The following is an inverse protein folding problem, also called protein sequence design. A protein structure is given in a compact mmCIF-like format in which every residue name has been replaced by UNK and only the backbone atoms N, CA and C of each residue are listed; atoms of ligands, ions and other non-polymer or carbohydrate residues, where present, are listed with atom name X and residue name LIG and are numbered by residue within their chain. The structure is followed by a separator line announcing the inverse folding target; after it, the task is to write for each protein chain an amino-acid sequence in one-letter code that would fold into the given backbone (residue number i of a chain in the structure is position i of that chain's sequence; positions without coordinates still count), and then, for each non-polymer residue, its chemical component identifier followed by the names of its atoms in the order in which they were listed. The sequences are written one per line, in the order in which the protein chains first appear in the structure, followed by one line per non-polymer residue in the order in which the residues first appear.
data_IF_466353147543
#
_entry.id   IF_466353147543
#
_cell.length_a   1.000
_cell.length_b   1.000
_cell.length_c   1.000
_cell.angle_alpha   90.00
_cell.angle_beta   90.00
_cell.angle_gamma   90.00
#
_symmetry.space_group_name_H-M   'P 1'
#
loop_
_entity.id
_entity.type
_entity.pdbx_description
1 polymer ?
#
# COMPACT_ATOMS: atom_id res chain seq x y z
N UNK A 1 -20.71 29.11 -36.74
CA UNK A 1 -21.12 29.25 -35.01
C UNK A 1 -21.79 27.81 -35.21
N UNK A 2 -21.49 27.21 -34.26
CA UNK A 2 -20.41 27.40 -32.82
C UNK A 2 -20.69 25.51 -32.35
N UNK A 3 -19.56 25.00 -32.44
CA UNK A 3 -17.87 24.77 -31.40
C UNK A 3 -18.51 24.88 -29.89
N UNK A 4 -19.43 24.77 -29.22
CA UNK A 4 -19.32 24.60 -27.92
C UNK A 4 -19.49 23.79 -26.84
N UNK A 5 -19.30 21.92 -27.57
CA UNK A 5 -19.52 21.13 -26.51
C UNK A 5 -18.45 20.24 -25.42
N UNK A 6 -17.29 20.65 -25.84
CA UNK A 6 -16.23 19.62 -25.77
C UNK A 6 -15.67 20.81 -24.26
N UNK A 7 -16.16 22.26 -23.84
CA UNK A 7 -15.65 22.84 -23.10
C UNK A 7 -16.25 22.60 -21.82
N UNK A 8 -17.25 22.61 -21.73
CA UNK A 8 -18.48 22.01 -20.61
C UNK A 8 -18.51 20.74 -20.50
N UNK A 9 -17.92 19.72 -21.64
CA UNK A 9 -17.62 18.11 -21.09
C UNK A 9 -16.44 17.86 -20.07
N UNK A 10 -15.71 19.21 -20.37
CA UNK A 10 -14.23 18.64 -19.69
C UNK A 10 -14.65 19.36 -18.35
N UNK A 11 -15.40 20.11 -18.28
CA UNK A 11 -15.37 20.93 -17.07
C UNK A 11 -16.34 20.36 -16.08
N UNK A 12 -17.35 19.13 -16.43
CA UNK A 12 -18.21 18.78 -16.09
C UNK A 12 -17.34 17.02 -15.27
N UNK A 13 -16.04 16.88 -16.35
CA UNK A 13 -14.92 15.62 -16.28
C UNK A 13 -14.71 15.88 -14.80
N UNK A 14 -13.83 17.47 -14.83
CA UNK A 14 -13.02 17.93 -13.82
C UNK A 14 -14.21 18.43 -12.19
N UNK A 15 -15.76 18.50 -12.60
CA UNK A 15 -16.18 18.93 -11.14
C UNK A 15 -16.00 17.49 -10.55
N UNK A 16 -15.91 16.59 -11.49
CA UNK A 16 -16.54 15.06 -10.45
C UNK A 16 -15.27 14.95 -8.98
N UNK A 17 -16.05 14.74 -8.18
CA UNK A 17 -15.16 14.96 -6.11
C UNK A 17 -13.68 14.10 -6.44
N UNK A 18 -14.13 12.72 -7.21
CA UNK A 18 -13.02 12.33 -7.23
C UNK A 18 -12.34 12.55 -7.85
N UNK A 19 -11.98 13.38 -8.63
CA UNK A 19 -11.14 13.98 -9.39
C UNK A 19 -10.60 15.18 -9.32
N UNK A 20 -11.13 16.15 -8.34
CA UNK A 20 -10.39 16.70 -7.50
C UNK A 20 -10.43 16.29 -6.16
N UNK A 21 -10.71 15.12 -5.80
CA UNK A 21 -9.66 14.65 -4.50
C UNK A 21 -8.52 13.74 -4.79
N UNK A 22 -8.02 13.56 -6.08
CA UNK A 22 -7.22 12.53 -7.07
C UNK A 22 -6.15 14.05 -6.91
N UNK A 23 -6.12 15.42 -7.63
CA UNK A 23 -5.59 16.19 -7.70
C UNK A 23 -5.12 17.26 -6.97
N UNK A 24 -6.28 16.77 -5.25
CA UNK A 24 -5.47 17.71 -4.21
C UNK A 24 -4.86 16.58 -3.75
N UNK A 25 -4.98 15.24 -3.34
CA UNK A 25 -3.57 14.00 -3.28
C UNK A 25 -2.46 14.37 -3.75
N UNK A 26 -2.67 14.91 -5.41
CA UNK A 26 -1.30 14.78 -5.90
C UNK A 26 -0.84 16.04 -5.64
N UNK A 27 -1.63 17.26 -5.28
CA UNK A 27 -1.22 18.42 -4.81
C UNK A 27 -0.06 18.31 -3.64
N UNK A 28 -0.61 17.53 -2.44
CA UNK A 28 -0.35 17.36 -1.03
C UNK A 28 1.02 16.45 -1.46
N UNK A 29 1.09 15.37 -2.33
CA UNK A 29 2.37 14.64 -2.69
C UNK A 29 3.38 15.85 -3.19
N UNK A 30 3.15 16.72 -3.80
CA UNK A 30 4.07 17.59 -4.74
C UNK A 30 4.45 18.48 -3.22
N UNK A 31 3.59 18.69 -2.54
CA UNK A 31 4.78 19.99 -1.40
C UNK A 31 6.03 19.25 -0.94
N UNK A 32 5.96 18.10 -0.36
CA UNK A 32 7.13 17.56 0.30
C UNK A 32 8.47 17.36 -0.75
N UNK A 33 8.28 17.04 -2.21
CA UNK A 33 9.12 17.28 -3.38
C UNK A 33 9.83 18.99 -3.66
N UNK A 34 8.51 19.68 -3.48
CA UNK A 34 8.45 21.04 -3.59
C UNK A 34 9.56 21.47 -2.73
N UNK A 35 9.13 20.99 -1.57
CA UNK A 35 9.74 21.85 -0.27
C UNK A 35 11.61 21.12 -0.39
N UNK A 36 11.74 20.01 -0.76
CA UNK A 36 13.13 19.46 -0.33
C UNK A 36 14.01 19.86 -2.09
N UNK A 37 13.16 20.79 -3.18
CA UNK A 37 13.62 21.32 -4.30
C UNK A 37 14.26 22.66 -3.23
N UNK A 38 13.22 23.39 -3.03
CA UNK A 38 13.34 24.77 -2.42
C UNK A 38 14.30 24.83 -1.23
N UNK A 39 14.52 23.86 -0.45
CA UNK A 39 15.59 23.43 0.32
C UNK A 39 16.89 23.19 -0.17
N UNK A 40 16.96 22.40 -1.07
CA UNK A 40 17.98 22.32 -2.48
C UNK A 40 18.85 23.69 -2.91
N UNK A 41 17.44 24.68 -3.23
CA UNK A 41 17.98 25.73 -3.73
C UNK A 41 18.69 26.64 -2.59
N UNK A 42 17.97 26.91 -1.86
CA UNK A 42 18.34 27.61 -0.43
C UNK A 42 19.81 27.73 0.33
N UNK A 43 20.16 25.89 -0.21
CA UNK A 43 21.39 25.49 0.23
C UNK A 43 22.42 26.05 -0.59
N UNK A 44 21.91 25.60 -2.29
CA UNK A 44 23.18 25.54 -2.91
C UNK A 44 23.07 27.20 -3.52
N UNK A 45 22.20 28.30 -3.03
CA UNK A 45 22.68 29.75 -3.25
C UNK A 45 22.65 30.18 -1.83
N UNK A 46 22.86 29.63 -1.13
CA UNK A 46 23.66 29.82 0.68
C UNK A 46 24.78 29.67 0.46
N UNK A 47 25.16 28.43 -0.22
CA UNK A 47 26.38 27.57 -0.07
C UNK A 47 27.30 28.90 -0.90
N UNK A 48 28.01 29.82 -0.65
CA UNK A 48 29.11 29.96 -1.18
C UNK A 48 30.64 29.22 -0.35
N UNK A 49 31.37 28.27 -1.15
CA UNK A 49 32.65 28.45 -0.57
C UNK A 49 33.40 28.99 -0.96
N UNK A 50 33.93 29.88 0.16
CA UNK A 50 35.00 30.76 0.66
C UNK A 50 36.35 30.52 -0.56
N UNK A 51 36.56 29.18 -0.62
CA UNK A 51 37.33 29.18 -2.11
C UNK A 51 37.24 29.42 -3.26
N UNK A 52 36.56 30.09 -3.10
CA UNK A 52 35.76 30.31 -4.46
C UNK A 52 36.52 31.76 -5.38
N UNK A 53 37.31 32.65 -4.12
CA UNK A 53 37.91 33.72 -4.31
C UNK A 53 39.54 32.78 -4.11
N UNK A 54 39.98 31.92 -3.47
CA UNK A 54 41.23 31.44 -4.16
C UNK A 54 41.24 31.17 -5.61
N UNK A 55 40.00 30.22 -6.11
CA UNK A 55 40.29 30.00 -7.85
C UNK A 55 39.80 31.53 -8.85
N UNK A 56 39.14 32.24 -8.25
CA UNK A 56 39.42 33.89 -9.17
C UNK A 56 40.17 34.27 -8.86
N UNK A 57 41.40 34.09 -7.77
CA UNK A 57 42.71 34.94 -8.32
C UNK A 57 43.72 33.77 -8.41
N UNK A 58 43.52 32.53 -8.64
CA UNK A 58 44.22 31.68 -9.36
C UNK A 58 43.84 31.68 -11.30
N UNK A 59 42.80 31.90 -11.42
CA UNK A 59 42.46 32.03 -13.05
C UNK A 59 42.99 33.53 -13.77
N UNK A 60 43.58 34.15 -13.04
CA UNK A 60 43.26 35.28 -13.38
C UNK A 60 44.79 35.79 -14.68
N UNK A 61 45.42 34.59 -14.47
CA UNK A 61 46.76 34.36 -15.96
C UNK A 61 46.36 33.58 -16.64
N UNK A 62 46.19 34.48 -17.68
CA UNK A 62 45.83 34.11 -18.91
C UNK A 62 45.02 33.47 -19.63
N UNK A 63 43.43 33.71 -19.25
CA UNK A 63 42.54 33.62 -21.35
C UNK A 63 41.81 34.90 -21.04
N UNK A 64 42.33 35.68 -22.30
CA UNK A 64 41.71 36.84 -22.63
C UNK A 64 41.05 35.46 -24.07
N UNK A 65 40.04 35.59 -23.73
CA UNK A 65 38.98 35.05 -25.37
C UNK A 65 37.60 35.81 -25.76
N UNK A 66 37.47 36.31 -26.08
CA UNK A 66 36.24 37.22 -26.72
C UNK A 66 34.99 36.54 -26.51
N UNK A 67 34.25 36.88 -25.86
CA UNK A 67 32.96 36.76 -26.32
C UNK A 67 31.82 37.83 -25.43
N UNK A 68 31.86 38.71 -26.74
CA UNK A 68 30.80 40.07 -26.24
C UNK A 68 29.24 39.55 -26.50
N UNK A 69 29.23 39.84 -25.08
CA UNK A 69 27.65 39.92 -24.57
C UNK A 69 27.83 40.60 -23.47
N UNK A 70 26.68 42.02 -23.65
CA UNK A 70 26.90 43.14 -22.45
C UNK A 70 26.16 41.84 -21.15
N UNK A 71 27.45 42.64 -20.21
CA UNK A 71 26.64 41.87 -18.41
C UNK A 71 25.24 42.39 -17.97
N UNK A 72 24.43 41.39 -18.59
CA UNK A 72 22.56 41.87 -17.82
C UNK A 72 21.98 40.63 -18.67
N UNK A 73 22.18 39.20 -19.39
CA UNK A 73 21.20 38.67 -20.34
C UNK A 73 20.97 37.27 -19.29
N UNK A 74 21.00 36.86 -17.63
CA UNK A 74 20.97 35.95 -17.50
C UNK A 74 19.42 35.90 -16.76
N UNK A 75 18.72 34.93 -17.15
CA UNK A 75 17.42 34.14 -16.59
C UNK A 75 16.42 34.54 -15.68
N UNK A 76 17.10 35.60 -15.16
CA UNK A 76 16.06 36.65 -14.23
C UNK A 76 15.38 37.92 -15.16
N UNK A 77 14.67 37.78 -16.32
CA UNK A 77 14.06 38.45 -17.13
C UNK A 77 12.88 37.30 -17.59
N UNK A 78 13.35 35.85 -17.97
CA UNK A 78 12.44 35.18 -18.43
C UNK A 78 11.74 34.79 -17.72
N UNK A 79 11.77 34.83 -16.10
CA UNK A 79 11.13 34.59 -14.61
C UNK A 79 10.65 35.34 -14.61
N UNK A 80 10.59 36.97 -14.97
CA UNK A 80 9.71 38.22 -14.74
C UNK A 80 8.71 38.29 -16.45
N UNK A 81 8.80 37.63 -17.01
CA UNK A 81 7.71 37.72 -18.08
C UNK A 81 6.99 36.41 -17.69
N UNK A 82 7.24 35.06 -17.06
CA UNK A 82 6.43 34.30 -16.74
C UNK A 82 5.58 34.27 -15.75
N UNK A 83 5.89 35.19 -14.66
CA UNK A 83 5.14 35.77 -13.24
C UNK A 83 4.84 36.95 -13.51
N UNK A 84 4.69 37.90 -14.61
CA UNK A 84 3.92 38.75 -14.81
C UNK A 84 2.42 38.18 -15.87
N UNK A 85 2.35 37.16 -16.58
CA UNK A 85 1.87 36.59 -17.63
C UNK A 85 0.58 35.54 -16.62
N UNK A 86 1.03 35.33 -15.24
CA UNK A 86 0.10 34.71 -14.45
C UNK A 86 -0.42 35.24 -13.00
N UNK A 87 -0.27 36.83 -12.93
CA UNK A 87 -0.50 37.79 -11.99
C UNK A 87 -1.95 38.60 -12.72
N UNK A 88 -2.49 38.36 -14.07
CA UNK A 88 -3.59 38.69 -14.38
C UNK A 88 -4.47 37.42 -14.76
N UNK A 89 -5.83 37.13 -13.93
CA UNK A 89 -6.52 38.19 -13.70
C UNK A 89 -7.21 37.45 -12.30
N UNK A 90 -6.52 37.58 -11.27
CA UNK A 90 -6.92 37.58 -9.56
C UNK A 90 -7.18 38.59 -8.92
N UNK A 91 -6.27 39.66 -9.70
CA UNK A 91 -6.22 41.60 -8.83
C UNK A 91 -7.15 42.28 -9.38
N UNK A 92 -8.59 41.73 -9.95
CA UNK A 92 -9.57 42.92 -10.64
C UNK A 92 -10.82 42.37 -9.50
N UNK A 93 -10.90 41.29 -8.86
CA UNK A 93 -12.19 40.94 -7.47
C UNK A 93 -11.98 41.58 -6.10
N UNK A 94 -10.91 41.73 -5.76
CA UNK A 94 -10.82 42.77 -4.53
C UNK A 94 -10.45 43.93 -4.48
N UNK A 95 -10.61 44.68 -5.94
CA UNK A 95 -10.40 45.74 -5.54
C UNK A 95 -12.05 46.85 -5.92
N UNK A 96 -12.82 46.21 -5.89
CA UNK A 96 -14.80 46.47 -5.95
C UNK A 96 -15.42 46.59 -4.24
N UNK A 97 -14.71 46.10 -3.49
CA UNK A 97 -15.32 45.94 -2.31
C UNK A 97 -14.69 47.11 -1.29
N UNK A 98 -13.92 47.93 -1.82
CA UNK A 98 -12.99 48.86 -0.57
C UNK A 98 -12.71 50.34 -1.45
N UNK A 99 -14.34 51.03 -1.82
CA UNK A 99 -14.03 52.52 -1.76
C UNK A 99 -15.41 52.85 -1.86
N UNK A 100 -15.72 53.85 -0.68
CA UNK A 100 -17.21 54.92 -0.59
C UNK A 100 -18.48 54.50 -0.17
N UNK A 101 -18.48 54.56 1.55
CA UNK A 101 -18.47 56.14 2.58
C UNK A 101 -19.71 56.39 2.19
N UNK A 102 -20.39 57.16 3.33
CA UNK A 102 -20.48 57.46 4.43
C UNK A 102 -21.17 57.40 5.39
N UNK A 103 -21.87 56.95 6.92
CA UNK A 103 -21.96 57.76 8.29
C UNK A 103 -23.02 58.40 8.36
N UNK A 104 -24.11 58.59 8.93
CA UNK A 104 -23.80 58.50 10.74
C UNK A 104 -25.24 59.12 10.99
N UNK A 105 -26.36 59.00 12.30
CA UNK A 105 -25.96 58.48 13.69
C UNK A 105 -26.99 58.48 14.48
N UNK A 106 -26.27 57.89 15.81
CA UNK A 106 -27.14 57.95 17.18
C UNK A 106 -28.47 57.30 17.46
N UNK A 107 -28.55 56.53 18.49
CA UNK A 107 -28.25 56.77 19.70
C UNK A 107 -29.00 55.34 20.58
N UNK A 108 -28.07 54.98 21.62
CA UNK A 108 -28.26 54.52 22.97
C UNK A 108 -29.83 53.53 23.61
N UNK A 109 -29.73 52.62 24.09
CA UNK A 109 -30.21 52.47 25.20
C UNK A 109 -30.42 51.13 25.88
N UNK A 110 -29.82 51.16 27.04
CA UNK A 110 -28.88 50.28 28.14
C UNK A 110 -30.20 49.07 28.81
N UNK A 111 -29.43 48.07 29.82
CA UNK A 111 -30.41 47.59 30.28
C UNK A 111 -29.97 45.52 30.54
N UNK A 112 -29.86 44.99 31.26
CA UNK A 112 -29.47 44.97 32.85
C UNK A 112 -30.24 43.43 33.12
N UNK A 113 -29.57 42.95 33.23
CA UNK A 113 -30.07 41.23 34.58
C UNK A 113 -29.80 40.09 34.11
N UNK A 114 -28.82 38.97 34.82
CA UNK A 114 -29.00 39.00 36.06
C UNK A 114 -30.15 37.32 36.12
N UNK A 115 -30.24 36.31 36.76
CA UNK A 115 -29.68 35.58 37.29
C UNK A 115 -30.28 34.76 37.83
N UNK A 116 -29.46 33.07 38.00
CA UNK A 116 -30.31 32.10 39.02
C UNK A 116 -31.33 30.95 38.24
N UNK A 117 -30.94 29.73 38.22
CA UNK A 117 -30.89 28.61 39.74
C UNK A 117 -32.22 27.95 39.75
N UNK A 118 -32.75 26.72 39.58
CA UNK A 118 -31.90 25.58 40.48
C UNK A 118 -33.21 24.16 40.68
N UNK A 119 -32.41 22.83 41.02
CA UNK A 119 -32.82 22.05 41.65
C UNK A 119 -34.07 20.85 40.98
N UNK A 120 -34.14 19.74 41.38
CA UNK A 120 -33.91 18.48 41.54
C UNK A 120 -34.21 17.61 40.95
N UNK A 121 -34.03 16.15 40.38
CA UNK A 121 -34.10 15.26 41.49
C UNK A 121 -33.20 13.73 41.08
N UNK A 122 -33.03 13.26 42.24
CA UNK A 122 -32.44 11.81 41.97
C UNK A 122 -32.90 10.39 41.65
N UNK A 123 -32.45 9.34 41.56
CA UNK A 123 -33.27 8.20 41.39
C UNK A 123 -31.77 7.00 41.15
N UNK A 124 -30.80 6.61 42.07
CA UNK A 124 -30.43 5.69 42.54
C UNK A 124 -31.38 4.24 42.59
N UNK A 125 -31.51 3.32 41.92
CA UNK A 125 -31.57 1.98 41.81
C UNK A 125 -29.89 1.27 41.82
N UNK A 126 -29.66 0.20 42.84
CA UNK A 126 -29.08 -0.50 43.06
C UNK A 126 -29.86 -1.93 43.48
N UNK A 127 -30.27 -2.75 42.63
CA UNK A 127 -30.65 -4.15 43.08
C UNK A 127 -30.14 -5.43 42.40
N UNK A 128 -29.03 -5.86 43.26
CA UNK A 128 -29.25 -7.54 43.35
C UNK A 128 -28.68 -8.54 42.26
N UNK A 129 -27.01 -8.65 42.24
CA UNK A 129 -27.14 -10.41 41.84
C UNK A 129 -28.19 -11.24 42.51
N UNK A 130 -28.25 -12.15 41.50
CA UNK A 130 -27.92 -13.57 41.77
C UNK A 130 -28.88 -14.71 40.77
N UNK A 131 -27.63 -15.28 39.80
CA UNK A 131 -28.11 -16.51 39.01
C UNK A 131 -29.32 -16.61 37.87
N UNK A 132 -28.56 -17.35 36.70
CA UNK A 132 -29.09 -18.00 36.46
C UNK A 132 -27.90 -18.42 35.18
N UNK A 133 -27.29 -19.83 35.51
CA UNK A 133 -26.29 -20.70 34.72
C UNK A 133 -26.58 -20.77 33.55
N UNK A 134 -26.42 -19.86 32.38
CA UNK A 134 -26.03 -20.24 31.16
C UNK A 134 -25.47 -21.41 31.08
N UNK A 135 -25.35 -22.40 30.34
CA UNK A 135 -24.37 -23.55 29.91
C UNK A 135 -23.52 -23.01 29.39
N UNK A 136 -22.30 -23.96 29.30
CA UNK A 136 -20.93 -23.28 28.92
C UNK A 136 -21.17 -23.53 27.77
N UNK A 137 -21.59 -22.35 26.37
CA UNK A 137 -21.44 -22.21 25.57
C UNK A 137 -19.99 -21.62 25.13
N UNK A 138 -18.95 -22.12 24.95
CA UNK A 138 -17.81 -21.66 24.59
C UNK A 138 -17.74 -21.10 23.36
N UNK A 139 -17.51 -19.59 24.02
CA UNK A 139 -17.53 -18.50 23.00
C UNK A 139 -16.39 -18.29 22.96
N UNK A 140 -15.17 -19.21 22.21
CA UNK A 140 -14.39 -18.98 21.93
C UNK A 140 -13.66 -17.91 20.85
N UNK A 141 -12.87 -17.33 21.15
CA UNK A 141 -12.11 -15.84 20.65
C UNK A 141 -12.33 -16.46 19.67
N UNK A 142 -11.53 -17.45 18.84
CA UNK A 142 -11.85 -17.66 17.52
C UNK A 142 -12.92 -19.16 17.31
N UNK A 143 -13.65 -18.92 16.47
CA UNK A 143 -14.65 -20.60 16.54
C UNK A 143 -14.27 -21.08 15.27
N UNK A 144 -15.16 -22.34 15.18
CA UNK A 144 -15.27 -23.10 14.19
C UNK A 144 -15.99 -22.68 12.95
N UNK A 145 -16.28 -21.26 13.09
CA UNK A 145 -17.23 -20.11 11.94
C UNK A 145 -16.36 -20.00 11.18
N UNK A 146 -15.28 -19.50 12.09
CA UNK A 146 -13.72 -18.21 11.57
C UNK A 146 -12.91 -19.53 10.83
N UNK A 147 -13.10 -20.71 10.98
CA UNK A 147 -12.66 -21.46 9.88
C UNK A 147 -13.31 -22.11 8.95
N UNK A 148 -14.77 -22.52 8.68
CA UNK A 148 -15.43 -22.36 7.95
C UNK A 148 -15.61 -20.85 6.79
N UNK A 149 -15.67 -20.32 7.35
CA UNK A 149 -15.03 -19.37 6.69
C UNK A 149 -13.97 -18.77 6.08
N UNK A 150 -12.59 -19.08 6.45
CA UNK A 150 -11.60 -19.43 5.59
C UNK A 150 -11.57 -20.33 4.65
N UNK A 151 -12.27 -21.54 5.00
CA UNK A 151 -12.47 -22.94 4.00
C UNK A 151 -13.25 -21.80 2.72
N UNK A 152 -14.35 -21.76 3.42
CA UNK A 152 -14.75 -21.12 1.55
C UNK A 152 -14.03 -20.25 0.85
N UNK A 153 -13.19 -19.17 1.67
CA UNK A 153 -12.43 -18.45 0.04
C UNK A 153 -11.40 -19.34 0.04
N UNK A 154 -10.58 -20.40 0.39
CA UNK A 154 -9.39 -21.10 0.21
C UNK A 154 -10.24 -21.72 -0.99
N UNK A 155 -11.30 -22.44 -0.93
CA UNK A 155 -12.10 -23.58 -2.00
C UNK A 155 -12.16 -22.61 -3.58
N UNK A 156 -13.36 -21.73 -3.67
CA UNK A 156 -13.32 -20.64 -4.54
C UNK A 156 -13.81 -21.54 -6.04
N UNK A 157 -14.29 -22.45 -5.57
CA UNK A 157 -14.53 -23.71 -6.30
C UNK A 157 -15.92 -23.17 -7.61
N UNK A 158 -16.82 -22.24 -6.65
CA UNK A 158 -18.18 -21.66 -7.48
C UNK A 158 -17.96 -20.60 -8.21
N UNK A 159 -17.06 -20.18 -9.07
CA UNK A 159 -16.79 -19.21 -10.31
C UNK A 159 -17.20 -17.90 -9.65
N UNK A 160 -17.51 -17.63 -8.20
CA UNK A 160 -17.95 -16.63 -7.69
C UNK A 160 -16.82 -15.46 -7.60
N UNK A 161 -15.80 -15.92 -7.46
CA UNK A 161 -14.43 -15.06 -6.97
C UNK A 161 -13.38 -15.20 -8.33
N UNK A 162 -13.36 -14.14 -8.84
CA UNK A 162 -12.45 -13.68 -9.97
C UNK A 162 -11.34 -13.38 -9.26
N UNK A 163 -10.05 -14.10 -8.82
CA UNK A 163 -8.99 -14.03 -8.78
C UNK A 163 -8.07 -13.18 -9.81
N UNK A 164 -7.60 -12.29 -9.70
CA UNK A 164 -6.62 -11.07 -10.61
C UNK A 164 -5.46 -11.83 -10.38
N UNK A 165 -4.54 -12.38 -11.03
CA UNK A 165 -2.47 -12.84 -10.78
C UNK A 165 -2.86 -11.15 -10.86
N UNK A 166 -1.39 -11.09 -9.39
CA UNK A 166 -0.68 -9.76 -9.21
C UNK A 166 0.74 -10.13 -9.49
N UNK A 167 1.12 -11.48 -9.09
CA UNK A 167 2.83 -11.94 -9.06
C UNK A 167 2.84 -13.40 -9.10
N UNK A 168 4.18 -13.49 -9.67
CA UNK A 168 4.62 -14.97 -9.61
C UNK A 168 6.44 -15.19 -9.62
N UNK A 169 6.77 -15.91 -9.09
CA UNK A 169 8.45 -15.50 -8.75
C UNK A 169 8.64 -16.91 -8.17
N UNK A 170 9.70 -17.59 -8.47
CA UNK A 170 10.57 -18.84 -8.53
C UNK A 170 11.88 -18.34 -8.47
N UNK A 171 12.36 -19.25 -7.52
CA UNK A 171 13.74 -19.28 -6.90
C UNK A 171 14.34 -20.60 -6.86
N UNK A 172 15.21 -21.23 -6.71
CA UNK A 172 16.17 -22.63 -6.37
C UNK A 172 15.02 -23.26 -4.70
N UNK A 173 15.09 -22.44 -4.05
CA UNK A 173 14.31 -22.91 -2.51
C UNK A 173 12.84 -22.22 -2.54
N UNK A 174 12.13 -21.45 -2.94
CA UNK A 174 11.34 -21.11 -2.82
C UNK A 174 10.39 -20.79 -4.10
N UNK A 175 9.17 -20.79 -3.97
CA UNK A 175 8.10 -20.24 -5.19
C UNK A 175 6.93 -19.67 -4.44
N UNK A 176 6.80 -18.71 -5.30
CA UNK A 176 5.91 -17.46 -4.79
C UNK A 176 4.75 -17.13 -5.75
N UNK A 177 3.44 -17.21 -5.45
CA UNK A 177 2.15 -16.45 -6.02
C UNK A 177 1.38 -16.20 -5.17
N UNK A 178 0.94 -14.72 -5.99
CA UNK A 178 -0.19 -14.01 -5.19
C UNK A 178 -1.77 -13.40 -6.23
N UNK A 179 -2.13 -13.61 -5.76
CA UNK A 179 -3.98 -12.95 -6.68
C UNK A 179 -4.08 -11.73 -5.86
N UNK A 180 -5.31 -11.20 -5.95
CA UNK A 180 -5.77 -10.40 -5.31
C UNK A 180 -7.35 -10.29 -6.09
N UNK A 181 -8.39 -10.12 -4.76
CA UNK A 181 -9.99 -10.17 -5.46
C UNK A 181 -10.64 -8.96 -4.73
N UNK A 182 -11.37 -7.77 -5.63
CA UNK A 182 -11.64 -6.94 -5.03
C UNK A 182 -13.42 -6.99 -5.03
N UNK A 183 -13.78 -6.79 -3.88
CA UNK A 183 -14.99 -7.11 -3.50
C UNK A 183 -15.98 -5.83 -3.49
N UNK A 184 -17.35 -6.00 -4.49
CA UNK A 184 -17.89 -4.39 -4.65
C UNK A 184 -17.81 -4.23 -3.14
N UNK A 185 -17.80 -4.54 -1.97
CA UNK A 185 -18.29 -3.85 -0.26
C UNK A 185 -17.13 -4.37 0.16
N UNK A 186 -16.24 -3.28 1.26
CA UNK A 186 -15.35 -4.27 1.59
C UNK A 186 -13.63 -4.20 0.84
N UNK A 187 -13.19 -4.33 2.22
CA UNK A 187 -10.84 -4.20 1.51
C UNK A 187 -10.65 -5.23 0.56
N UNK A 188 -10.04 -4.61 -0.34
CA UNK A 188 -9.59 -6.09 -0.82
C UNK A 188 -8.93 -7.04 -0.22
N UNK A 189 -9.21 -8.45 -0.98
CA UNK A 189 -8.64 -9.26 -0.38
C UNK A 189 -7.70 -10.21 -1.21
N UNK A 190 -6.76 -10.77 -0.88
CA UNK A 190 -5.68 -11.11 -1.13
C UNK A 190 -5.30 -12.25 -0.69
N UNK A 191 -4.63 -13.09 -1.92
CA UNK A 191 -4.58 -15.09 -1.49
C UNK A 191 -2.98 -14.83 -1.99
N UNK A 192 -1.87 -15.71 -1.78
CA UNK A 192 -0.89 -15.86 -2.05
C UNK A 192 -0.52 -17.74 -1.89
N UNK A 193 0.44 -17.97 -2.66
CA UNK A 193 0.55 -19.41 -2.28
C UNK A 193 2.38 -19.31 -2.65
N UNK A 194 2.83 -20.15 -1.29
CA UNK A 194 4.17 -20.00 -0.82
C UNK A 194 4.67 -21.55 -0.42
N UNK A 195 5.67 -21.71 -1.55
CA UNK A 195 6.15 -23.63 -1.64
C UNK A 195 7.61 -22.80 -0.57
N UNK A 196 8.30 -23.59 0.13
CA UNK A 196 9.45 -23.61 0.99
C UNK A 196 9.72 -24.91 0.90
N UNK A 197 10.91 -25.07 -0.11
CA UNK A 197 11.31 -26.34 -0.65
C UNK A 197 12.98 -26.67 1.32
N UNK A 198 12.91 -27.77 1.20
CA UNK A 198 13.85 -28.60 2.68
C UNK A 198 13.12 -28.10 3.85
N UNK A 199 12.06 -27.72 3.87
CA UNK A 199 10.80 -27.54 5.08
C UNK A 199 9.97 -27.71 5.40
N UNK A 200 9.79 -28.44 7.04
CA UNK A 200 8.92 -29.23 7.51
C UNK A 200 7.55 -28.43 7.88
N UNK A 201 5.49 -28.87 7.50
CA UNK A 201 4.96 -28.05 7.82
C UNK A 201 4.88 -27.62 9.50
N UNK A 202 5.58 -28.69 10.41
CA UNK A 202 5.72 -28.11 11.74
C UNK A 202 6.54 -27.10 11.97
N UNK A 203 7.60 -26.98 11.20
CA UNK A 203 9.03 -26.10 11.58
C UNK A 203 8.13 -24.61 11.40
N UNK A 204 7.42 -24.64 10.20
CA UNK A 204 6.69 -23.70 9.44
C UNK A 204 5.52 -22.98 10.01
N UNK A 205 4.74 -24.16 10.85
CA UNK A 205 3.74 -23.16 11.88
C UNK A 205 4.21 -22.58 12.85
N UNK A 206 5.31 -23.47 13.37
CA UNK A 206 6.23 -22.48 14.85
C UNK A 206 6.78 -21.10 14.28
N UNK A 207 7.29 -20.85 13.31
CA UNK A 207 7.75 -19.73 12.53
C UNK A 207 6.70 -18.74 11.91
N UNK A 208 5.46 -19.22 11.64
CA UNK A 208 4.61 -18.03 11.48
C UNK A 208 4.09 -17.57 12.69
N UNK A 209 3.75 -18.57 13.50
CA UNK A 209 3.04 -18.18 15.09
C UNK A 209 4.33 -17.42 16.25
N UNK A 210 5.40 -17.16 15.84
CA UNK A 210 6.94 -17.02 16.77
C UNK A 210 6.92 -15.48 16.66
N UNK A 211 5.71 -14.76 17.63
CA UNK A 211 5.73 -13.12 17.67
C UNK A 211 7.13 -13.25 18.45
N UNK A 212 7.86 -13.24 19.40
CA UNK A 212 8.88 -13.14 20.31
C UNK A 212 10.16 -13.49 18.78
N UNK A 213 9.96 -14.24 17.93
CA UNK A 213 11.00 -14.02 16.95
C UNK A 213 10.88 -13.53 15.37
N UNK A 214 9.29 -12.58 15.46
CA UNK A 214 8.92 -11.91 14.32
C UNK A 214 9.35 -11.16 14.37
N UNK A 215 9.91 -10.13 15.21
CA UNK A 215 11.21 -8.93 14.95
C UNK A 215 12.41 -8.99 14.61
N UNK A 216 12.80 -10.46 14.66
CA UNK A 216 14.38 -10.49 13.92
C UNK A 216 14.31 -10.50 12.32
N UNK A 217 13.16 -10.58 11.60
CA UNK A 217 12.95 -10.62 10.34
C UNK A 217 11.56 -9.50 9.63
N UNK A 218 10.68 -9.10 9.90
CA UNK A 218 10.02 -8.11 10.10
C UNK A 218 10.28 -6.59 11.09
N UNK A 219 10.74 -6.06 10.29
CA UNK A 219 11.14 -4.94 10.75
C UNK A 219 9.72 -3.76 11.22
N UNK A 220 8.51 -4.13 10.39
CA UNK A 220 7.28 -3.46 10.51
C UNK A 220 6.58 -4.37 12.20
N UNK A 221 6.82 -5.22 12.58
CA UNK A 221 6.71 -5.63 13.78
C UNK A 221 7.01 -4.54 15.21
N UNK A 222 6.72 -3.74 15.78
CA UNK A 222 7.59 -3.24 16.48
C UNK A 222 7.46 -3.08 17.85
N UNK A 223 6.14 -3.54 18.04
CA UNK A 223 5.55 -4.40 19.74
C UNK A 223 4.58 -5.26 19.19
N UNK A 224 4.58 -6.56 20.64
CA UNK A 224 4.08 -7.33 20.82
C UNK A 224 3.47 -8.03 21.68
N UNK A 225 2.61 -8.26 22.40
CA UNK A 225 1.90 -9.05 23.91
C UNK A 225 0.96 -9.43 23.82
N UNK A 226 1.52 -10.79 24.84
CA UNK A 226 0.60 -11.85 24.71
C UNK A 226 -0.34 -11.04 26.17
N UNK A 227 -2.06 -11.23 25.52
CA UNK A 227 -2.82 -10.71 26.07
C UNK A 227 -3.63 -11.63 27.05
N UNK A 228 -4.09 -12.61 26.44
CA UNK A 228 -4.54 -13.90 26.66
C UNK A 228 -4.33 -14.85 26.19
N UNK A 229 -4.15 -16.22 26.67
CA UNK A 229 -3.69 -17.71 26.17
C UNK A 229 -4.98 -18.44 26.93
N UNK A 230 -5.43 -19.66 25.78
CA UNK A 230 -6.05 -21.05 26.31
C UNK A 230 -5.43 -22.25 25.82
N UNK A 231 -4.96 -22.74 27.44
CA UNK A 231 -4.35 -23.92 27.04
C UNK A 231 -5.00 -25.02 26.31
N UNK A 232 -6.24 -25.05 26.52
CA UNK A 232 -7.14 -26.09 25.99
C UNK A 232 -6.72 -26.28 24.05
N UNK A 233 -6.73 -25.19 24.20
CA UNK A 233 -7.65 -25.09 22.68
C UNK A 233 -5.71 -24.39 21.73
N UNK A 234 -5.47 -23.82 22.45
CA UNK A 234 -3.85 -23.39 21.85
C UNK A 234 -4.25 -21.84 21.11
N UNK A 235 -5.54 -21.47 21.63
CA UNK A 235 -6.32 -19.80 20.98
C UNK A 235 -5.35 -19.01 21.64
N UNK A 236 -5.11 -17.82 21.53
CA UNK A 236 -4.39 -16.96 22.19
C UNK A 236 -5.03 -15.52 21.66
N UNK A 237 -4.96 -14.56 22.25
CA UNK A 237 -5.24 -13.44 22.12
C UNK A 237 -4.03 -12.28 22.13
N UNK A 238 -3.38 -11.50 21.34
CA UNK A 238 -2.09 -10.79 20.86
C UNK A 238 -2.65 -9.49 20.43
N UNK A 239 -1.91 -8.53 20.92
CA UNK A 239 -1.94 -7.19 20.91
C UNK A 239 -0.40 -6.52 19.99
N UNK A 240 -0.38 -6.45 19.10
CA UNK A 240 0.32 -5.92 17.89
C UNK A 240 0.14 -4.40 17.54
N UNK A 241 1.35 -3.96 17.96
CA UNK A 241 2.00 -2.83 16.90
C UNK A 241 2.94 -2.84 15.87
N UNK A 242 2.50 -2.66 14.48
CA UNK A 242 3.32 -2.21 13.42
C UNK A 242 3.31 -0.76 13.08
N UNK A 243 4.59 -0.63 12.27
CA UNK A 243 5.29 0.51 12.17
C UNK A 243 4.79 0.56 10.70
N UNK A 244 4.14 2.05 10.42
CA UNK A 244 3.69 2.34 8.93
C UNK A 244 4.48 3.60 8.78
N UNK A 245 4.80 3.91 7.06
CA UNK A 245 5.50 4.95 6.66
C UNK A 245 4.83 5.74 7.78
N UNK A 246 5.51 7.62 7.51
CA UNK A 246 5.73 8.23 8.91
C UNK A 246 4.62 8.92 8.38
N UNK A 247 4.17 9.04 6.80
CA UNK A 247 3.08 10.15 6.99
C UNK A 247 1.33 9.25 7.08
N UNK A 248 1.60 7.96 7.97
CA UNK A 248 0.51 7.95 8.87
C UNK A 248 0.65 7.28 9.85
N UNK A 249 -0.54 7.14 10.95
CA UNK A 249 -0.41 6.41 12.08
C UNK A 249 -0.13 5.02 11.82
N UNK A 250 0.73 4.68 13.36
CA UNK A 250 1.16 3.52 13.24
C UNK A 250 -0.04 2.36 13.52
N UNK A 251 -0.20 1.27 13.17
CA UNK A 251 -1.79 0.72 13.18
C UNK A 251 -1.34 -0.36 14.33
N UNK A 252 -2.14 -0.33 15.37
CA UNK A 252 -2.19 -0.94 16.26
C UNK A 252 -3.41 -2.49 15.85
N UNK A 253 -3.12 -4.09 16.59
CA UNK A 253 -4.33 -4.56 16.50
C UNK A 253 -4.06 -5.52 17.59
N UNK A 254 -5.56 -5.82 17.62
CA UNK A 254 -5.91 -6.85 18.77
C UNK A 254 -6.34 -7.89 18.26
N UNK A 255 -5.46 -9.06 17.99
CA UNK A 255 -5.59 -10.41 17.34
C UNK A 255 -6.09 -11.88 17.89
N UNK A 256 -7.24 -11.83 17.84
CA UNK A 256 -7.08 -13.69 18.22
C UNK A 256 -6.90 -14.74 17.02
N UNK A 257 -6.18 -15.99 17.90
CA UNK A 257 -5.41 -16.78 17.22
C UNK A 257 -5.79 -18.20 17.21
N UNK A 258 -6.55 -19.15 16.72
CA UNK A 258 -6.00 -20.50 17.06
C UNK A 258 -5.77 -21.33 15.95
N UNK A 259 -5.38 -22.51 15.86
CA UNK A 259 -4.99 -23.27 15.01
C UNK A 259 -5.59 -24.70 15.23
N UNK A 260 -6.22 -25.58 13.77
CA UNK A 260 -6.84 -26.39 13.80
C UNK A 260 -5.86 -27.43 12.98
N UNK A 261 -5.44 -28.76 12.80
CA UNK A 261 -5.13 -29.37 12.42
C UNK A 261 -5.96 -30.82 12.02
N UNK A 262 -5.56 -30.99 10.85
CA UNK A 262 -6.58 -32.19 10.32
C UNK A 262 -5.16 -33.04 9.06
N UNK A 263 -4.67 -34.21 9.58
CA UNK A 263 -3.93 -35.26 8.53
C UNK A 263 -2.58 -34.81 9.16
N UNK A 264 -1.84 -33.96 7.86
CA UNK A 264 -1.02 -33.30 8.68
C UNK A 264 -0.67 -31.94 8.20
N UNK A 265 -1.85 -31.30 8.04
CA UNK A 265 -2.43 -29.88 7.33
C UNK A 265 -2.68 -28.77 8.54
N UNK A 266 -2.05 -27.52 9.20
CA UNK A 266 -2.20 -26.90 9.98
C UNK A 266 -3.05 -25.66 9.11
N UNK A 267 -4.15 -25.60 10.00
CA UNK A 267 -5.28 -23.99 9.63
C UNK A 267 -5.25 -23.36 10.77
N UNK A 268 -4.57 -22.22 10.09
CA UNK A 268 -3.66 -21.45 11.27
C UNK A 268 -4.94 -19.85 10.68
N UNK A 269 -5.64 -20.08 12.02
CA UNK A 269 -6.89 -18.92 11.60
C UNK A 269 -6.44 -17.36 12.43
N UNK A 270 -6.34 -16.15 11.66
CA UNK A 270 -5.91 -14.98 12.31
C UNK A 270 -6.90 -13.80 12.33
N UNK A 271 -7.88 -13.13 13.27
CA UNK A 271 -8.68 -12.34 13.01
C UNK A 271 -8.86 -10.98 14.36
N UNK A 272 -8.96 -10.16 13.69
CA UNK A 272 -9.33 -8.89 14.69
C UNK A 272 -10.70 -9.45 15.80
N UNK A 273 -10.22 -9.27 17.18
CA UNK A 273 -11.09 -9.21 18.38
C UNK A 273 -11.28 -8.28 19.04
N UNK A 274 -12.51 -8.06 19.52
CA UNK A 274 -12.74 -7.05 20.44
C UNK A 274 -12.18 -7.19 21.62
N UNK A 275 -11.43 -6.60 22.57
CA UNK A 275 -10.73 -6.47 23.88
C UNK A 275 -11.22 -5.08 24.97
N UNK A 276 -12.30 -5.11 25.83
CA UNK A 276 -12.50 -3.76 26.81
C UNK A 276 -11.31 -3.36 27.05
N UNK A 277 -10.69 -4.48 28.15
CA UNK A 277 -9.57 -3.60 28.91
C UNK A 277 -8.28 -2.81 28.29
N UNK A 278 -8.40 -2.70 26.90
CA UNK A 278 -7.53 -2.04 26.44
C UNK A 278 -8.21 -1.16 24.76
N UNK A 279 -8.41 0.28 25.72
CA UNK A 279 -9.53 0.88 24.96
C UNK A 279 -8.97 1.63 23.51
N UNK A 280 -9.40 1.76 22.42
CA UNK A 280 -9.33 2.65 21.56
C UNK A 280 -8.79 4.30 21.97
N UNK A 281 -7.65 4.40 21.09
CA UNK A 281 -7.10 5.76 20.83
C UNK A 281 -6.90 5.98 19.36
N UNK A 282 -6.63 7.38 19.51
CA UNK A 282 -6.42 8.42 18.03
C UNK A 282 -5.08 7.59 17.51
N UNK A 283 -3.85 7.46 18.29
CA UNK A 283 -2.85 6.62 17.66
C UNK A 283 -1.96 5.83 19.28
N UNK A 284 -1.57 4.64 18.57
CA UNK A 284 -1.68 4.27 17.25
C UNK A 284 -3.11 3.86 16.93
N UNK A 285 -3.23 3.58 15.51
CA UNK A 285 -4.78 3.76 14.88
C UNK A 285 -5.16 2.15 14.89
N UNK A 286 -6.35 1.86 15.55
CA UNK A 286 -6.73 0.70 15.54
C UNK A 286 -7.00 -0.32 14.19
N UNK A 287 -6.99 -1.12 14.08
CA UNK A 287 -7.37 -2.11 12.70
C UNK A 287 -8.59 -2.79 13.33
N UNK A 288 -10.12 -2.36 13.44
CA UNK A 288 -10.88 -3.51 13.40
C UNK A 288 -11.35 -4.40 12.61
N UNK A 289 -11.36 -3.96 11.22
CA UNK A 289 -11.57 -5.21 10.22
C UNK A 289 -10.23 -6.02 9.72
N UNK A 290 -9.46 -6.92 10.12
CA UNK A 290 -8.41 -7.89 10.28
C UNK A 290 -8.95 -8.91 9.98
N UNK A 291 -8.67 -9.88 8.70
CA UNK A 291 -8.18 -11.33 8.66
C UNK A 291 -6.91 -11.72 7.82
N UNK A 292 -6.41 -12.28 8.53
CA UNK A 292 -5.73 -13.50 8.00
C UNK A 292 -4.97 -14.51 8.52
N UNK A 293 -5.45 -15.54 7.53
CA UNK A 293 -5.79 -16.71 7.74
C UNK A 293 -4.81 -17.72 6.91
N UNK A 294 -4.25 -18.58 6.89
CA UNK A 294 -3.29 -19.73 6.15
C UNK A 294 -3.62 -21.24 6.70
N UNK A 295 -3.41 -21.88 5.41
CA UNK A 295 -3.30 -23.00 5.60
C UNK A 295 -1.76 -23.85 5.17
N UNK A 296 -1.05 -24.32 6.22
CA UNK A 296 -0.05 -24.73 6.00
C UNK A 296 0.07 -26.53 6.05
N UNK A 297 0.47 -27.18 4.15
CA UNK A 297 0.40 -28.46 4.53
C UNK A 297 1.72 -28.74 3.71
N UNK A 298 2.49 -30.31 3.70
CA UNK A 298 3.22 -30.70 3.51
C UNK A 298 3.27 -30.67 1.84
N UNK A 299 4.26 -30.94 0.72
CA UNK A 299 3.91 -31.03 -0.49
C UNK A 299 5.16 -31.72 -0.90
N UNK A 300 5.31 -31.99 -2.54
CA UNK A 300 6.08 -32.50 -3.08
C UNK A 300 7.24 -31.52 -3.41
N UNK A 301 8.63 -31.99 -3.71
CA UNK A 301 9.73 -30.81 -4.20
C UNK A 301 9.19 -30.10 -5.12
N UNK A 302 9.43 -29.04 -5.56
CA UNK A 302 9.63 -28.99 -7.16
C UNK A 302 11.10 -29.10 -7.80
N UNK A 303 11.84 -30.17 -6.84
CA UNK A 303 13.19 -30.50 -7.52
C UNK A 303 12.76 -31.64 -8.20
N UNK A 304 11.38 -32.03 -7.97
CA UNK A 304 10.94 -33.52 -9.57
C UNK A 304 11.59 -34.93 -8.99
N UNK A 305 11.96 -35.05 -7.73
CA UNK A 305 12.49 -36.22 -6.83
C UNK A 305 11.39 -37.19 -6.04
N UNK A 306 10.25 -36.19 -6.05
CA UNK A 306 8.99 -37.08 -5.65
C UNK A 306 8.95 -36.55 -4.14
N UNK A 307 10.15 -36.10 -3.81
CA UNK A 307 9.99 -36.21 -2.01
C UNK A 307 9.10 -35.20 -1.12
N UNK A 308 8.31 -35.40 -0.53
CA UNK A 308 7.73 -34.61 0.20
C UNK A 308 8.54 -33.76 1.16
N UNK A 309 9.52 -33.42 0.91
CA UNK A 309 10.44 -32.15 1.68
C UNK A 309 10.20 -31.04 1.86
N UNK A 310 9.36 -30.41 0.87
CA UNK A 310 8.49 -29.20 0.76
C UNK A 310 7.46 -28.55 1.79
N UNK A 311 7.42 -27.50 1.81
CA UNK A 311 5.79 -27.07 2.27
C UNK A 311 5.85 -26.16 1.64
N UNK A 312 3.74 -25.80 1.65
CA UNK A 312 3.15 -24.93 1.08
C UNK A 312 2.42 -24.33 2.20
N UNK A 313 2.50 -22.89 2.16
CA UNK A 313 1.74 -22.02 2.65
C UNK A 313 0.55 -21.30 1.75
N UNK A 314 -0.70 -21.21 2.06
CA UNK A 314 -1.78 -20.99 1.36
C UNK A 314 -2.78 -19.65 1.75
N UNK A 315 -1.91 -18.37 1.88
CA UNK A 315 -2.96 -17.37 2.47
C UNK A 315 -4.14 -16.82 2.11
N UNK A 316 -5.44 -16.16 2.75
CA UNK A 316 -6.13 -15.61 2.34
C UNK A 316 -5.95 -13.99 3.49
N UNK A 317 -5.90 -12.91 3.01
CA UNK A 317 -5.70 -12.03 3.47
C UNK A 317 -6.61 -10.80 3.21
N UNK A 318 -6.86 -10.27 4.35
CA UNK A 318 -7.76 -8.76 4.01
C UNK A 318 -7.84 -7.81 5.28
N UNK A 319 -7.97 -6.60 5.20
CA UNK A 319 -7.26 -5.64 6.64
C UNK A 319 -8.46 -4.51 6.05
N UNK A 320 -8.56 -3.47 6.99
CA UNK A 320 -9.00 -1.71 6.83
C UNK A 320 -8.31 -1.38 7.91
N UNK A 321 -6.91 -0.99 6.90
CA UNK A 321 -5.83 0.25 7.80
C UNK A 321 -5.84 1.08 7.31
N UNK A 322 -7.34 2.03 6.89
CA UNK A 322 -7.76 3.28 7.18
C UNK A 322 -6.60 3.70 6.65
N UNK A 323 -6.04 3.52 5.21
CA UNK A 323 -5.82 4.34 4.13
C UNK A 323 -6.33 3.79 2.88
N UNK A 324 -6.75 5.30 1.76
CA UNK A 324 -7.25 5.08 0.61
C UNK A 324 -7.08 3.85 0.06
N UNK A 325 -7.72 2.77 -0.83
CA UNK A 325 -7.47 1.62 -1.58
C UNK A 325 -6.54 1.86 -2.34
N UNK A 326 -6.53 2.64 -3.18
CA UNK A 326 -5.38 2.74 -4.35
C UNK A 326 -3.60 3.33 -3.72
N UNK A 327 -3.54 3.91 -2.80
CA UNK A 327 -2.52 4.06 -1.89
C UNK A 327 -2.17 2.58 -1.33
N UNK A 328 -3.02 2.08 -1.18
CA UNK A 328 -2.66 1.03 -0.28
C UNK A 328 -2.18 -0.33 -1.63
N UNK A 329 -2.97 -0.14 -2.43
CA UNK A 329 -2.78 -1.59 -3.33
C UNK A 329 -1.21 -1.10 -4.08
N UNK A 330 -0.94 0.07 -4.06
CA UNK A 330 0.62 1.13 -4.36
C UNK A 330 1.86 0.53 -4.14
N UNK A 331 1.31 0.54 -1.92
CA UNK A 331 1.66 -0.28 -1.29
C UNK A 331 2.35 -1.68 -1.64
N UNK A 332 1.30 -2.55 -1.74
CA UNK A 332 1.49 -3.65 -1.95
C UNK A 332 2.68 -3.79 -3.44
N UNK A 333 1.84 -3.30 -4.58
CA UNK A 333 2.47 -3.55 -5.87
C UNK A 333 3.92 -3.50 -5.42
N UNK A 334 4.59 -2.60 -5.15
CA UNK A 334 5.95 -1.85 -4.89
C UNK A 334 6.73 -2.95 -4.10
N UNK A 335 5.76 -2.94 -2.34
CA UNK A 335 6.61 -3.51 -1.67
C UNK A 335 6.12 -5.14 -1.03
N UNK A 336 5.32 -5.91 -1.93
CA UNK A 336 5.13 -7.33 -1.90
C UNK A 336 6.11 -8.23 -1.95
N UNK A 337 7.19 -8.06 -3.07
CA UNK A 337 8.26 -9.12 -3.45
C UNK A 337 9.54 -8.52 -1.85
N UNK A 338 9.51 -7.24 -1.50
CA UNK A 338 10.64 -6.97 -0.27
C UNK A 338 10.21 -7.97 0.70
N UNK A 339 8.37 -7.54 0.76
CA UNK A 339 8.59 -8.23 2.21
C UNK A 339 8.93 -9.54 1.76
N UNK A 340 8.22 -10.42 0.65
CA UNK A 340 8.61 -12.07 0.39
C UNK A 340 9.75 -12.59 0.32
N UNK A 341 10.62 -11.66 0.08
CA UNK A 341 12.17 -11.76 0.56
C UNK A 341 12.66 -11.78 1.72
N UNK A 342 12.10 -11.18 2.96
CA UNK A 342 12.46 -10.79 4.35
C UNK A 342 11.73 -11.93 5.25
N UNK A 343 10.40 -12.21 4.27
CA UNK A 343 9.84 -13.52 4.77
C UNK A 343 10.40 -15.11 4.74
N UNK A 344 11.34 -15.01 3.15
CA UNK A 344 11.57 -16.15 3.21
C UNK A 344 13.15 -16.19 3.81
N UNK A 345 13.61 -15.15 4.06
CA UNK A 345 15.63 -15.23 4.88
C UNK A 345 14.87 -15.62 5.90
N UNK A 346 13.72 -15.27 6.83
CA UNK A 346 13.59 -15.46 8.07
C UNK A 346 13.21 -16.47 8.71
N UNK A 347 12.27 -17.09 8.04
CA UNK A 347 11.91 -18.74 7.83
C UNK A 347 13.60 -19.89 7.51
N UNK A 348 14.56 -19.18 6.64
CA UNK A 348 15.82 -19.90 7.07
C UNK A 348 16.29 -19.05 8.08
N UNK A 349 16.33 -18.50 8.78
CA UNK A 349 17.08 -17.99 9.87
C UNK A 349 16.03 -18.89 11.20
N UNK A 350 14.95 -18.71 11.09
CA UNK A 350 14.57 -19.90 12.22
C UNK A 350 14.83 -21.63 12.09
N UNK A 351 14.66 -21.50 10.61
CA UNK A 351 15.46 -22.94 10.89
C UNK A 351 16.40 -23.26 10.87
N UNK A 352 17.62 -22.14 11.17
CA UNK A 352 19.12 -22.22 11.80
C UNK A 352 18.76 -22.27 12.94
N UNK A 353 18.11 -21.45 13.76
CA UNK A 353 18.12 -21.31 14.96
C UNK A 353 17.61 -22.58 15.77
N UNK A 354 16.61 -23.43 15.01
CA UNK A 354 16.32 -24.79 15.48
C UNK A 354 17.46 -25.83 15.05
N UNK A 355 18.24 -25.79 14.98
CA UNK A 355 19.14 -26.90 14.29
C UNK A 355 20.13 -26.77 15.78
N UNK A 356 20.35 -25.40 16.44
CA UNK A 356 20.64 -25.36 17.74
C UNK A 356 19.94 -25.66 19.07
N UNK A 357 19.10 -26.40 18.90
CA UNK A 357 18.47 -26.44 20.39
C UNK A 357 18.09 -25.67 21.14
N UNK A 358 17.90 -24.23 20.36
CA UNK A 358 17.59 -23.02 21.90
C UNK A 358 16.01 -23.42 21.82
N UNK A 359 15.59 -23.62 23.13
CA UNK A 359 14.33 -23.51 23.77
C UNK A 359 12.91 -22.52 22.76
N UNK A 360 12.12 -23.07 22.86
CA UNK A 360 11.17 -22.19 22.13
C UNK A 360 10.58 -21.20 22.46
N UNK A 361 9.95 -20.38 22.07
CA UNK A 361 9.63 -18.91 22.87
C UNK A 361 8.04 -19.71 23.18
N UNK A 362 7.70 -19.00 23.90
CA UNK A 362 5.90 -19.06 24.43
C UNK A 362 5.26 -18.89 23.39
N UNK A 363 5.28 -18.36 22.15
CA UNK A 363 4.18 -18.13 21.03
C UNK A 363 4.50 -19.41 20.36
N UNK A 364 5.58 -19.62 19.99
CA UNK A 364 6.26 -21.30 19.44
C UNK A 364 5.29 -22.38 20.24
N UNK A 365 5.29 -22.80 21.78
CA UNK A 365 4.76 -23.05 22.15
C UNK A 365 3.30 -23.59 21.98
N UNK A 366 2.55 -22.00 22.41
CA UNK A 366 1.34 -22.20 21.94
C UNK A 366 0.77 -23.14 20.54
N UNK A 367 1.44 -22.44 19.57
CA UNK A 367 1.62 -23.06 18.22
C UNK A 367 1.02 -24.48 18.06
N UNK A 368 2.19 -25.43 19.23
CA UNK A 368 1.97 -26.88 19.13
C UNK A 368 0.61 -27.52 19.52
N UNK A 369 -0.41 -26.79 20.23
CA UNK A 369 -1.65 -26.86 21.17
C UNK A 369 -2.26 -26.35 19.85
N UNK A 370 -2.72 -28.17 18.87
CA UNK A 370 -3.47 -27.91 18.11
C UNK A 370 -4.91 -28.43 18.11
N UNK A 371 -6.23 -28.18 17.87
CA UNK A 371 -7.58 -28.45 17.35
C UNK A 371 -7.62 -29.52 16.96
N UNK A 372 -7.95 -31.01 17.31
CA UNK A 372 -7.96 -32.05 15.82
C UNK A 372 -9.36 -32.04 15.56
N UNK A 373 -9.41 -31.45 13.99
CA UNK A 373 -10.56 -31.58 13.26
C UNK A 373 -10.64 -32.42 11.59
N UNK A 374 -12.12 -33.33 11.57
CA UNK A 374 -12.09 -34.23 10.62
C UNK A 374 -12.45 -33.61 9.81
N UNK A 375 -11.88 -32.41 8.91
CA UNK A 375 -12.01 -32.04 7.93
C UNK A 375 -11.17 -32.91 6.55
N UNK A 376 -12.28 -33.13 5.89
CA UNK A 376 -12.44 -35.06 5.12
C UNK A 376 -10.94 -34.91 4.32
N UNK A 377 -10.82 -36.70 4.78
CA UNK A 377 -9.78 -37.01 4.40
C UNK A 377 -9.80 -37.36 2.66
N UNK A 378 -10.98 -36.28 1.87
CA UNK A 378 -11.02 -36.82 0.86
C UNK A 378 -10.35 -35.15 -0.27
N UNK A 379 -9.78 -34.69 0.17
CA UNK A 379 -9.17 -33.38 -0.34
C UNK A 379 -7.37 -33.82 -0.93
N UNK A 380 -7.07 -34.58 -0.21
CA UNK A 380 -5.57 -35.02 -0.81
C UNK A 380 -5.62 -35.59 -1.88
N UNK A 381 -6.51 -36.33 -2.92
CA UNK A 381 -6.04 -37.00 -4.19
C UNK A 381 -6.65 -36.20 -5.33
N UNK A 382 -5.69 -35.09 -5.94
CA UNK A 382 -6.54 -35.00 -6.82
C UNK A 382 -6.01 -33.82 -8.02
N UNK A 383 -5.25 -33.42 -7.84
CA UNK A 383 -4.13 -31.82 -8.46
C UNK A 383 -2.98 -32.42 -9.52
N UNK A 384 -3.62 -33.75 -10.25
CA UNK A 384 -2.48 -34.20 -11.05
C UNK A 384 -3.75 -34.46 -12.05
N UNK A 385 -3.18 -33.88 -13.44
CA UNK A 385 -4.23 -33.70 -14.61
C UNK A 385 -4.95 -32.49 -14.66
N UNK A 386 -4.67 -31.47 -15.03
CA UNK A 386 -5.25 -30.63 -15.80
C UNK A 386 -4.09 -29.41 -16.79
N UNK A 387 -3.34 -30.29 -17.12
CA UNK A 387 -2.16 -29.82 -18.13
C UNK A 387 -1.84 -30.77 -19.53
N UNK A 388 -2.79 -31.38 -20.07
CA UNK A 388 -2.55 -31.98 -21.16
C UNK A 388 -3.67 -32.30 -22.13
N UNK A 389 -4.02 -31.25 -22.49
CA UNK A 389 -4.50 -31.21 -23.98
C UNK A 389 -5.56 -29.80 -24.27
N UNK A 390 -4.95 -28.92 -24.98
CA UNK A 390 -5.85 -28.17 -25.68
C UNK A 390 -4.49 -27.84 -27.01
N UNK A 391 -4.33 -28.38 -27.92
CA UNK A 391 -3.60 -27.91 -29.05
C UNK A 391 -4.75 -27.57 -30.07
N UNK A 392 -4.51 -26.65 -30.39
CA UNK A 392 -5.46 -25.87 -31.60
C UNK A 392 -6.53 -24.92 -31.61
N UNK A 393 -5.99 -23.77 -31.86
CA UNK A 393 -6.27 -22.82 -32.52
C UNK A 393 -5.31 -21.52 -32.30
N UNK A 394 -4.20 -21.77 -32.90
CA UNK A 394 -3.40 -20.27 -33.34
C UNK A 394 -4.20 -19.05 -33.55
N UNK A 395 -4.03 -18.10 -33.15
CA UNK A 395 -4.22 -16.98 -33.73
C UNK A 395 -2.84 -16.14 -33.50
N UNK A 396 -2.46 -15.77 -34.90
CA UNK A 396 -0.83 -15.12 -34.84
C UNK A 396 -1.19 -13.70 -34.58
N UNK A 397 -0.67 -13.45 -33.78
CA UNK A 397 -0.37 -11.61 -33.26
C UNK A 397 0.83 -11.69 -33.21
N UNK A 398 1.47 -11.13 -34.33
CA UNK A 398 2.77 -10.65 -34.99
C UNK A 398 3.21 -9.67 -33.12
N UNK A 399 4.46 -10.44 -32.60
CA UNK A 399 5.35 -9.35 -32.30
C UNK A 399 6.22 -8.55 -32.56
N UNK A 400 5.98 -7.50 -32.49
CA UNK A 400 7.09 -6.36 -33.35
C UNK A 400 8.49 -6.65 -32.46
N UNK A 401 9.56 -6.87 -33.59
CA UNK A 401 10.81 -7.02 -33.35
C UNK A 401 11.21 -5.64 -32.58
N UNK A 402 11.83 -5.53 -31.19
CA UNK A 402 12.32 -4.56 -30.21
C UNK A 402 13.63 -4.20 -31.17
N UNK A 403 14.34 -5.00 -31.86
CA UNK A 403 15.62 -4.01 -32.52
C UNK A 403 15.40 -3.33 -33.77
N UNK A 404 14.53 -3.46 -34.50
CA UNK A 404 14.18 -2.18 -35.25
C UNK A 404 13.49 -0.79 -34.57
N UNK A 405 12.59 -0.98 -33.99
CA UNK A 405 12.53 0.34 -32.72
C UNK A 405 13.59 0.88 -32.40
N UNK A 406 14.85 0.04 -31.83
CA UNK A 406 15.92 0.78 -31.44
C UNK A 406 16.71 1.51 -32.69
N UNK A 407 16.92 1.22 -34.05
CA UNK A 407 17.56 1.66 -35.72
C UNK A 407 16.45 2.87 -35.77
N UNK A 408 15.04 2.65 -35.82
CA UNK A 408 14.65 3.93 -35.87
C UNK A 408 14.83 5.60 -35.13
N UNK A 409 15.33 5.02 -34.12
CA UNK A 409 15.54 5.82 -33.02
C UNK A 409 16.45 6.69 -32.80
N UNK A 410 17.60 6.32 -33.91
CA UNK A 410 18.77 6.97 -34.16
C UNK A 410 18.80 7.75 -35.32
N UNK A 411 18.23 7.19 -36.61
CA UNK A 411 18.19 7.86 -37.94
C UNK A 411 17.34 9.74 -37.37
N UNK A 412 16.25 9.31 -36.60
CA UNK A 412 15.16 10.74 -35.83
C UNK A 412 16.39 11.52 -35.35
N UNK A 413 16.86 11.59 -34.69
CA UNK A 413 17.92 12.28 -33.63
C UNK A 413 18.84 12.57 -34.15
N UNK A 414 19.39 12.11 -35.78
CA UNK A 414 20.79 12.54 -36.43
C UNK A 414 20.07 13.70 -37.31
N UNK A 415 18.67 13.44 -38.24
CA UNK A 415 18.11 14.65 -38.14
C UNK A 415 17.63 15.92 -37.91
N UNK A 416 17.33 15.72 -36.97
CA UNK A 416 17.53 17.35 -35.99
C UNK A 416 18.51 18.23 -35.71
N UNK A 417 19.84 17.12 -35.89
CA UNK A 417 20.83 17.37 -35.41
C UNK A 417 21.90 18.60 -36.59
N UNK A 418 21.60 18.16 -37.68
CA UNK A 418 21.85 19.00 -39.54
C UNK A 418 20.81 19.82 -39.51
N UNK A 419 19.92 20.13 -39.42
CA UNK A 419 19.23 21.64 -39.61
C UNK A 419 18.34 21.56 -41.11
N UNK A 420 18.28 19.80 -41.59
CA UNK A 420 17.55 19.85 -42.96
C UNK A 420 16.04 20.11 -42.81
N UNK A 421 15.50 19.34 -41.69
CA UNK A 421 13.66 19.75 -41.60
C UNK A 421 13.53 20.68 -41.91
N UNK A 422 13.92 22.03 -41.26
CA UNK A 422 13.71 23.63 -41.77
C UNK A 422 13.23 23.92 -43.42
N UNK A 423 13.99 23.10 -44.30
CA UNK A 423 13.87 23.82 -45.75
C UNK A 423 13.04 23.03 -46.54
N UNK A 424 12.37 21.98 -45.74
CA UNK A 424 11.41 21.10 -47.01
C UNK A 424 10.07 21.73 -46.94
N UNK A 425 10.12 22.29 -45.29
CA UNK A 425 8.32 22.71 -44.80
C UNK A 425 7.95 23.95 -45.70
N UNK A 426 9.13 24.86 -46.10
CA UNK A 426 8.83 25.97 -46.76
C UNK A 426 8.02 25.52 -48.58
N UNK A 427 8.97 24.48 -49.23
CA UNK A 427 8.45 24.65 -50.49
C UNK A 427 6.94 23.86 -50.66
N UNK A 428 6.59 22.94 -49.40
CA UNK A 428 5.01 22.08 -49.83
C UNK A 428 4.04 23.07 -49.06
N UNK A 429 4.29 24.22 -48.71
CA UNK A 429 2.70 25.96 -48.36
C UNK A 429 3.49 26.44 -49.49
N UNK A 430 4.02 26.49 -50.96
CA UNK A 430 3.89 27.08 -51.62
C UNK A 430 3.40 26.78 -53.03
N UNK A 431 3.54 25.33 -52.99
CA UNK A 431 2.34 24.61 -54.20
C UNK A 431 1.28 24.18 -53.67
N UNK A 432 0.35 24.49 -52.58
CA UNK A 432 -0.94 24.02 -52.21
C UNK A 432 -1.45 25.65 -52.65
N UNK A 433 -1.08 26.46 -52.83
CA UNK A 433 -1.95 28.11 -53.63
C UNK A 433 -2.13 28.25 -54.74
N UNK A 434 -0.97 27.40 -55.32
CA UNK A 434 -1.20 26.97 -56.65
C UNK A 434 -2.17 26.41 -57.34
N UNK A 435 -3.03 25.65 -56.90
CA UNK A 435 -4.03 24.58 -57.68
C UNK A 435 -5.37 24.71 -57.03
N UNK A 436 -5.81 25.84 -56.60
CA UNK A 436 -6.97 26.85 -56.48
C UNK A 436 -7.60 28.14 -57.22
N UNK A 437 -6.98 28.35 -58.00
CA UNK A 437 -7.53 29.28 -59.35
C UNK A 437 -7.83 28.73 -60.55
#
# INVERSE_FOLDING_TARGET
MEGGGGLLDLVEFMNKPAIIETFVDILLCAVPIWLAVMIGLVIGWSWRPRWSGLLYLGLRSKVRFIWTAPPGFGARRLWLAFTALSAVPILRTLWSSLRGKPKQPVNSDSSSSSSNSAIDDDAVSEISDNSRRASDEDHSVVSENDLDHFLHLLDGKDGEISWQSMMERNTPNMAYQAWRYEPENGPTIYRSRTVFEDATAELVRDFFWDDEFRPKWDPMLIYFKILEEYPRTGAMIVHWIKKFPFFCSDREYIIGRRIWEAGKAFYCITKAVPYPSLPKRDKPRRVEHYFSSWVIRPVQSLKGDGSMTACEVTLIHYEDMGIPKDVAKLGVRHGMWGTVKKLHAGMRAYQNARKSEASLSRSALMARITTKTSLGNDSVAGEEEMSRNSDTAMSKKQGIDWRVVAIGGAVVLGALHTGALGKALMIGAAARRAARR
#
